data_IF_417416002597
#
_entry.id   IF_417416002597
#
_cell.length_a   1.000
_cell.length_b   1.000
_cell.length_c   1.000
_cell.angle_alpha   90.00
_cell.angle_beta   90.00
_cell.angle_gamma   90.00
#
_symmetry.space_group_name_H-M   'P 1'
#
loop_
_entity.id
_entity.type
_entity.pdbx_description
1 polymer ?
#
# COMPACT_ATOMS: atom_id res chain seq x y z
N UNK A 1 25.97 5.28 26.11
CA UNK A 1 24.75 4.87 26.04
C UNK A 1 23.70 5.51 25.22
N UNK A 2 24.08 6.77 25.06
CA UNK A 2 23.34 7.64 23.74
C UNK A 2 23.44 6.99 21.95
N UNK A 3 24.60 6.44 21.96
CA UNK A 3 25.23 5.92 20.95
C UNK A 3 24.22 4.19 20.43
N UNK A 4 23.91 3.22 21.51
CA UNK A 4 23.42 2.38 21.25
C UNK A 4 22.14 2.65 20.78
N UNK A 5 21.70 3.56 21.72
CA UNK A 5 20.32 4.14 21.58
C UNK A 5 19.58 4.57 20.16
N UNK A 6 20.61 5.45 19.82
CA UNK A 6 20.72 5.80 18.25
C UNK A 6 20.74 4.92 17.10
N UNK A 7 21.44 3.59 17.49
CA UNK A 7 21.91 2.66 16.13
C UNK A 7 20.42 1.80 16.24
N UNK A 8 19.84 1.39 17.67
CA UNK A 8 18.75 0.40 17.55
C UNK A 8 17.87 1.53 16.94
N UNK A 9 17.60 3.03 17.13
CA UNK A 9 16.31 3.65 16.38
C UNK A 9 16.51 3.88 14.45
N UNK A 10 18.08 3.93 14.53
CA UNK A 10 18.47 3.51 13.01
C UNK A 10 17.95 2.70 12.76
N UNK A 11 18.08 1.60 13.27
CA UNK A 11 18.12 0.26 12.83
C UNK A 11 16.39 -0.18 12.79
N UNK A 12 15.82 0.17 13.86
CA UNK A 12 14.59 0.32 13.48
C UNK A 12 14.12 1.01 11.81
N UNK A 13 14.36 2.13 12.07
CA UNK A 13 14.06 3.05 11.04
C UNK A 13 14.49 2.97 9.77
N UNK A 14 16.07 1.88 9.36
CA UNK A 14 16.36 1.54 8.11
C UNK A 14 14.96 0.40 7.67
N UNK A 15 14.84 -0.24 9.18
CA UNK A 15 13.84 -1.86 8.78
C UNK A 15 12.63 -1.20 8.22
N UNK A 16 12.10 -0.36 8.80
CA UNK A 16 10.41 0.22 8.38
C UNK A 16 10.81 0.83 6.87
N UNK A 17 11.56 1.82 6.35
CA UNK A 17 12.18 2.40 4.76
C UNK A 17 12.55 1.19 3.63
N UNK A 18 13.16 -0.21 4.51
CA UNK A 18 12.93 -1.30 3.61
C UNK A 18 11.42 -1.76 3.21
N UNK A 19 10.24 -1.59 4.85
CA UNK A 19 9.31 -1.86 4.77
C UNK A 19 8.13 -1.24 3.98
N UNK A 20 8.44 0.41 3.45
CA UNK A 20 8.49 0.91 2.96
C UNK A 20 8.44 0.81 1.59
N UNK A 21 9.17 0.17 0.62
CA UNK A 21 9.61 -0.27 -0.53
C UNK A 21 8.72 -1.61 -0.87
N UNK A 22 8.09 -2.36 -0.15
CA UNK A 22 7.18 -2.95 -0.17
C UNK A 22 5.49 -2.46 -0.14
N UNK A 23 5.95 -1.77 0.96
CA UNK A 23 4.36 -1.08 1.08
C UNK A 23 3.57 -1.56 2.33
N UNK A 24 4.44 -2.51 3.42
CA UNK A 24 3.57 -3.32 3.62
C UNK A 24 4.26 -3.34 5.28
N UNK A 25 3.39 -3.37 6.68
CA UNK A 25 4.11 -3.88 7.95
C UNK A 25 3.54 -4.76 8.66
N UNK A 26 4.30 -5.50 8.93
CA UNK A 26 3.51 -6.35 10.37
C UNK A 26 2.86 -6.06 11.39
N UNK A 27 2.11 -6.48 12.03
CA UNK A 27 1.17 -5.71 12.94
C UNK A 27 2.22 -5.70 13.93
N UNK A 28 3.28 -6.74 14.05
CA UNK A 28 4.41 -6.17 15.41
C UNK A 28 5.56 -4.87 14.97
N UNK A 29 5.91 -5.09 13.83
CA UNK A 29 6.00 -3.96 13.54
C UNK A 29 5.96 -2.77 13.88
N UNK A 30 4.93 -2.60 13.28
CA UNK A 30 3.86 -1.73 13.26
C UNK A 30 3.18 -0.87 14.61
N UNK A 31 3.18 -2.24 15.84
CA UNK A 31 2.86 -1.94 17.13
C UNK A 31 4.26 -1.40 17.76
N UNK A 32 5.09 -1.75 17.18
CA UNK A 32 6.80 -1.24 18.09
C UNK A 32 6.91 0.10 17.92
N UNK A 33 6.10 0.87 16.94
CA UNK A 33 6.21 2.19 16.83
C UNK A 33 5.72 3.33 17.53
N UNK A 34 6.19 4.61 17.92
CA UNK A 34 5.66 5.02 18.57
C UNK A 34 4.15 5.90 17.25
N UNK A 35 3.07 6.46 17.98
CA UNK A 35 2.24 7.44 17.43
C UNK A 35 2.64 8.44 16.70
N UNK A 36 3.66 8.78 16.43
CA UNK A 36 3.84 10.31 15.73
C UNK A 36 4.76 9.58 14.49
N UNK A 37 5.29 8.40 14.55
CA UNK A 37 6.21 7.65 14.06
C UNK A 37 5.18 6.98 12.83
N UNK A 38 4.33 6.40 13.47
CA UNK A 38 3.36 5.75 12.64
C UNK A 38 2.71 6.85 11.46
N UNK A 39 2.45 7.74 12.22
CA UNK A 39 1.33 9.27 11.45
C UNK A 39 2.42 9.27 10.42
N UNK A 40 3.87 9.85 10.62
CA UNK A 40 5.03 10.00 9.64
C UNK A 40 4.93 8.73 8.57
N UNK A 41 5.08 7.73 8.70
CA UNK A 41 5.30 6.49 8.03
C UNK A 41 4.04 6.58 6.67
N UNK A 42 3.03 6.86 7.66
CA UNK A 42 1.58 6.67 6.82
C UNK A 42 1.40 7.68 5.76
N UNK A 43 1.76 9.08 6.53
CA UNK A 43 1.78 10.01 5.60
C UNK A 43 2.92 9.92 4.17
N UNK A 44 4.13 9.25 4.87
CA UNK A 44 5.20 8.97 3.39
C UNK A 44 4.84 8.24 2.32
N UNK A 45 4.22 7.29 2.64
CA UNK A 45 3.36 5.91 2.08
C UNK A 45 2.67 6.62 1.16
N UNK A 46 1.70 7.05 1.52
CA UNK A 46 0.38 7.77 1.04
C UNK A 46 0.52 8.85 0.13
N UNK A 47 1.71 9.69 0.13
CA UNK A 47 2.55 10.69 -0.64
C UNK A 47 3.05 9.87 -1.83
N UNK A 48 3.68 9.09 -1.58
CA UNK A 48 4.52 8.40 -2.39
C UNK A 48 3.75 7.14 -3.53
N UNK A 49 2.83 6.43 -3.02
CA UNK A 49 1.53 6.07 -3.78
C UNK A 49 1.29 7.50 -4.72
N UNK A 50 0.49 8.44 -4.21
CA UNK A 50 0.23 9.52 -4.92
C UNK A 50 1.03 10.01 -6.13
N UNK A 51 2.05 10.26 -5.69
CA UNK A 51 2.86 10.43 -6.80
C UNK A 51 3.18 9.32 -8.17
N UNK A 52 3.26 8.40 -7.60
CA UNK A 52 2.83 7.22 -8.71
C UNK A 52 1.83 7.06 -9.45
N UNK A 53 0.51 7.23 -8.97
CA UNK A 53 -0.49 7.57 -9.51
C UNK A 53 -0.40 8.87 -10.71
N UNK A 54 0.01 9.96 -9.95
CA UNK A 54 0.31 11.25 -10.66
C UNK A 54 1.09 10.96 -12.45
N UNK A 55 2.33 10.06 -11.41
CA UNK A 55 3.22 10.03 -12.98
C UNK A 55 2.46 9.30 -13.97
N UNK A 56 1.85 8.20 -13.35
CA UNK A 56 0.76 6.53 -14.14
C UNK A 56 -0.04 8.01 -15.16
N UNK A 57 -0.89 9.05 -14.59
CA UNK A 57 -1.59 9.92 -15.06
C UNK A 57 -1.14 10.70 -16.34
N UNK A 58 -0.04 11.34 -16.26
CA UNK A 58 1.21 12.26 -16.63
C UNK A 58 1.29 11.45 -18.02
N UNK A 59 2.00 10.44 -17.70
CA UNK A 59 2.37 9.67 -19.06
C UNK A 59 1.36 8.87 -19.48
N UNK A 60 0.32 8.88 -19.61
CA UNK A 60 -0.64 8.10 -20.00
C UNK A 60 -0.86 6.84 -19.78
N UNK A 61 -0.27 6.64 -19.01
CA UNK A 61 0.15 4.59 -18.29
C UNK A 61 -1.11 4.27 -17.63
N UNK A 62 -2.11 4.73 -17.11
CA UNK A 62 -2.73 4.70 -16.11
C UNK A 62 -4.11 3.62 -16.28
N UNK A 63 -4.57 4.34 -17.86
CA UNK A 63 -5.54 3.70 -18.39
C UNK A 63 -4.86 3.12 -19.92
N UNK A 64 -3.71 2.91 -20.37
CA UNK A 64 -2.90 2.16 -21.59
C UNK A 64 -3.87 0.69 -21.23
N UNK A 65 -3.83 0.11 -20.13
CA UNK A 65 -4.57 -1.00 -20.46
C UNK A 65 -5.89 -1.31 -20.05
N UNK A 66 -6.62 -1.99 -21.07
CA UNK A 66 -8.10 -1.98 -20.75
C UNK A 66 -8.22 -3.03 -19.08
N UNK A 67 -7.16 -3.82 -19.11
CA UNK A 67 -7.82 -4.93 -17.62
C UNK A 67 -7.33 -4.20 -16.25
N UNK A 68 -6.68 -2.72 -16.69
CA UNK A 68 -6.15 -2.25 -15.19
C UNK A 68 -7.60 -2.30 -14.31
N UNK A 69 -7.21 -1.76 -13.18
CA UNK A 69 -8.09 -2.14 -11.68
C UNK A 69 -7.97 -0.81 -10.76
N UNK A 70 -9.62 -0.58 -10.51
CA UNK A 70 -9.83 0.85 -9.94
C UNK A 70 -11.35 0.41 -9.25
N UNK A 71 -11.15 0.36 -7.96
CA UNK A 71 -12.14 0.23 -7.22
C UNK A 71 -12.08 0.41 -6.16
N UNK A 72 -12.67 1.50 -5.67
CA UNK A 72 -13.10 1.50 -4.19
C UNK A 72 -14.82 2.40 -3.79
N UNK A 73 -14.97 1.83 -2.58
CA UNK A 73 -16.08 1.92 -1.80
C UNK A 73 -16.21 2.67 -0.79
N UNK A 74 -16.95 3.69 -0.23
CA UNK A 74 -17.25 3.76 0.85
C UNK A 74 -18.51 3.41 1.71
N UNK A 75 -18.24 2.83 2.74
CA UNK A 75 -19.28 1.62 3.22
C UNK A 75 -19.12 2.26 5.33
N UNK A 76 -20.02 1.73 5.72
CA UNK A 76 -20.20 1.65 7.46
C UNK A 76 -20.24 -0.20 7.57
N UNK A 77 -18.75 -0.18 8.88
CA UNK A 77 -18.78 -1.47 9.16
C UNK A 77 -18.92 -1.25 10.83
N UNK A 78 -19.15 -2.43 11.33
CA UNK A 78 -19.28 -2.57 12.62
C UNK A 78 -17.94 -3.37 13.00
N UNK A 79 -17.42 -3.73 14.18
CA UNK A 79 -16.03 -4.39 14.25
C UNK A 79 -16.14 -5.58 13.32
N UNK A 80 -17.05 -6.38 13.72
CA UNK A 80 -16.82 -7.77 12.90
C UNK A 80 -16.93 -7.58 11.61
N UNK A 81 -17.25 -6.46 10.60
CA UNK A 81 -16.77 -6.45 9.48
C UNK A 81 -15.54 -5.48 9.24
N UNK A 82 -14.96 -4.74 9.81
CA UNK A 82 -13.94 -4.14 9.75
C UNK A 82 -12.95 -5.26 10.13
N UNK A 83 -12.99 -6.12 11.18
CA UNK A 83 -12.06 -7.57 10.98
C UNK A 83 -11.87 -8.07 10.01
N UNK A 84 -13.20 -8.83 9.35
CA UNK A 84 -13.51 -9.33 8.07
C UNK A 84 -12.62 -8.61 6.81
N UNK A 85 -12.98 -7.42 6.96
CA UNK A 85 -12.50 -7.17 5.43
C UNK A 85 -11.17 -6.43 5.85
N UNK A 86 -10.37 -6.11 6.74
CA UNK A 86 -8.62 -5.89 6.66
C UNK A 86 -8.69 -7.46 6.65
N UNK A 87 -8.87 -8.75 6.94
CA UNK A 87 -8.82 -10.03 6.77
C UNK A 87 -8.43 -10.63 5.71
N UNK A 88 -9.59 -10.03 4.41
CA UNK A 88 -9.51 -9.87 3.33
C UNK A 88 -8.70 -9.22 2.49
N UNK A 89 -8.32 -8.28 2.73
CA UNK A 89 -7.24 -7.46 2.20
C UNK A 89 -5.61 -8.09 2.71
N UNK A 90 -4.88 -8.65 3.84
CA UNK A 90 -4.00 -9.29 4.12
C UNK A 90 -4.45 -10.66 3.44
N UNK A 91 -5.53 -11.42 3.27
CA UNK A 91 -5.42 -12.58 2.09
C UNK A 91 -5.30 -11.99 1.03
N UNK A 92 -5.80 -11.28 -0.06
CA UNK A 92 -5.47 -10.36 -1.08
C UNK A 92 -3.91 -10.38 -1.21
N UNK A 93 -3.58 -9.38 -0.45
CA UNK A 93 -1.83 -8.98 -0.64
C UNK A 93 -0.93 -10.25 -0.26
N UNK A 94 -1.43 -11.38 0.00
CA UNK A 94 -0.21 -12.86 0.20
C UNK A 94 -0.77 -13.22 -0.94
N UNK A 95 -1.89 -13.09 -1.61
CA UNK A 95 -1.79 -13.39 -3.35
C UNK A 95 -0.99 -13.05 -4.08
N UNK A 96 -1.14 -11.71 -4.34
CA UNK A 96 -0.17 -10.63 -4.67
C UNK A 96 0.80 -10.85 -4.96
N UNK A 97 1.34 -11.01 -3.36
CA UNK A 97 3.33 -11.47 -3.24
C UNK A 97 3.27 -12.68 -3.91
N UNK A 98 2.78 -13.89 -3.69
CA UNK A 98 2.68 -15.00 -4.52
C UNK A 98 2.86 -14.53 -5.77
N UNK A 99 2.07 -13.80 -6.69
CA UNK A 99 2.06 -13.36 -8.06
C UNK A 99 3.69 -12.82 -8.74
N UNK A 100 3.61 -11.57 -8.05
CA UNK A 100 4.66 -11.25 -7.64
C UNK A 100 5.67 -11.85 -7.99
N UNK A 101 6.27 -12.69 -6.90
CA UNK A 101 7.49 -13.68 -6.70
C UNK A 101 7.41 -15.09 -8.40
N UNK A 102 6.59 -15.11 -8.26
CA UNK A 102 5.98 -16.11 -9.58
C UNK A 102 6.19 -15.47 -10.85
N UNK A 103 6.21 -14.25 -11.15
CA UNK A 103 6.32 -12.99 -12.14
C UNK A 103 8.09 -12.65 -12.32
N UNK A 104 8.47 -12.51 -11.44
CA UNK A 104 10.20 -11.85 -11.13
C UNK A 104 10.78 -13.31 -11.78
N UNK A 105 10.24 -14.34 -11.19
CA UNK A 105 11.38 -15.58 -11.24
C UNK A 105 11.35 -15.86 -12.95
N UNK A 106 9.84 -15.57 -13.75
CA UNK A 106 9.43 -15.93 -15.39
C UNK A 106 10.44 -15.10 -16.30
N UNK A 107 10.09 -13.84 -15.47
CA UNK A 107 11.06 -12.48 -16.14
C UNK A 107 12.38 -13.09 -16.08
N UNK A 108 13.18 -13.55 -15.20
CA UNK A 108 14.39 -13.97 -14.84
C UNK A 108 14.74 -14.77 -15.71
N UNK A 109 13.92 -15.81 -15.94
CA UNK A 109 14.14 -16.72 -17.10
C UNK A 109 13.80 -16.65 -18.15
N UNK A 110 13.09 -15.76 -19.00
CA UNK A 110 12.66 -15.47 -20.59
C UNK A 110 13.82 -14.24 -20.90
N UNK A 111 14.28 -13.39 -19.70
CA UNK A 111 14.62 -12.23 -20.38
C UNK A 111 14.06 -11.04 -20.74
N UNK A 112 12.72 -10.99 -20.57
CA UNK A 112 11.62 -9.93 -20.73
C UNK A 112 11.84 -8.82 -19.68
N UNK A 113 11.48 -7.74 -20.33
CA UNK A 113 11.67 -6.32 -18.98
C UNK A 113 10.53 -6.57 -18.36
N UNK A 114 9.23 -7.40 -18.85
CA UNK A 114 8.12 -7.18 -17.75
C UNK A 114 7.42 -5.84 -17.64
N UNK A 115 6.28 -5.78 -17.05
CA UNK A 115 5.32 -4.34 -16.91
C UNK A 115 5.63 -3.74 -15.30
N UNK A 116 5.93 -2.03 -15.37
CA UNK A 116 6.29 -1.55 -14.25
C UNK A 116 4.77 -1.47 -14.00
N UNK A 117 4.48 -1.60 -12.73
CA UNK A 117 3.07 -2.09 -12.31
C UNK A 117 3.35 -1.39 -10.49
N UNK A 118 2.36 -0.73 -10.42
CA UNK A 118 2.08 -0.68 -8.73
C UNK A 118 0.68 -0.93 -8.32
N UNK A 119 0.54 -1.99 -7.34
CA UNK A 119 -0.62 -2.45 -6.85
C UNK A 119 -0.82 -1.76 -5.55
N UNK A 120 -2.13 -1.33 -4.86
CA UNK A 120 -2.16 -0.71 -3.76
C UNK A 120 -3.31 -1.34 -2.95
N UNK A 121 -3.99 -1.27 -1.42
CA UNK A 121 -4.51 -1.72 -1.18
C UNK A 121 -5.00 -1.15 0.12
N UNK A 122 -6.01 -0.59 -0.21
CA UNK A 122 -6.29 0.84 0.95
C UNK A 122 -7.90 0.44 1.45
N UNK A 123 -7.38 -0.32 3.07
CA UNK A 123 -8.63 -0.21 4.20
C UNK A 123 -8.82 1.08 5.38
N UNK A 124 -9.04 1.74 5.53
CA UNK A 124 -9.02 2.87 6.22
C UNK A 124 -10.08 3.68 6.86
N UNK A 125 -10.67 4.12 8.49
CA UNK A 125 -11.25 4.82 8.92
C UNK A 125 -11.79 5.83 8.19
N UNK A 126 -12.65 6.52 7.41
CA UNK A 126 -12.82 7.95 6.61
C UNK A 126 -13.44 8.88 7.11
N UNK A 127 -13.83 10.33 7.37
CA UNK A 127 -14.88 11.19 8.11
C UNK A 127 -16.65 10.61 7.71
N UNK A 128 -16.88 10.85 8.85
CA UNK A 128 -18.86 11.18 8.78
C UNK A 128 -19.40 11.39 7.50
N UNK A 129 -18.58 12.74 7.31
CA UNK A 129 -19.02 13.52 5.94
C UNK A 129 -18.23 13.50 4.74
N UNK A 130 -17.93 12.67 4.35
CA UNK A 130 -17.20 12.09 2.85
C UNK A 130 -18.36 12.64 1.74
N UNK A 131 -18.00 13.67 1.24
CA UNK A 131 -19.27 13.60 0.16
C UNK A 131 -18.87 12.66 -1.06
N UNK A 132 -19.40 11.61 -1.21
CA UNK A 132 -19.67 10.71 -2.53
C UNK A 132 -19.63 11.46 -3.57
N UNK A 133 -18.84 11.63 -4.40
CA UNK A 133 -19.60 12.57 -6.12
C UNK A 133 -20.50 11.63 -6.58
N UNK A 134 -21.39 12.13 -6.98
CA UNK A 134 -22.34 11.48 -7.82
C UNK A 134 -22.10 11.05 -9.08
N UNK A 135 -21.74 9.69 -9.50
CA UNK A 135 -21.63 9.84 -11.05
C UNK A 135 -22.23 10.74 -11.80
N UNK A 136 -21.45 11.14 -13.05
CA UNK A 136 -22.29 11.72 -13.88
C UNK A 136 -23.25 11.17 -14.40
N UNK A 137 -24.45 11.74 -14.72
CA UNK A 137 -25.82 11.60 -14.95
C UNK A 137 -25.88 11.49 -16.49
N UNK A 138 -26.18 10.39 -17.46
CA UNK A 138 -26.03 10.10 -18.64
C UNK A 138 -27.33 10.97 -18.95
#
# INVERSE_FOLDING_TARGET
LRVIEENKRRGSIEHVYRGLARAYFSDLQWNELEEAERARISKTMIQGLLARVEGALMDDLFDSRTDRHLTWIAMKLDEQGWREMSTALAAAFGEIEQIRGDAERRLEHNGDEGIPSTCALLGFPSPVDTHVPRPPSD
#
